data_IF_994426221426
#
_entry.id   IF_994426221426
#
_cell.length_a   1.000
_cell.length_b   1.000
_cell.length_c   1.000
_cell.angle_alpha   90.00
_cell.angle_beta   90.00
_cell.angle_gamma   90.00
#
_symmetry.space_group_name_H-M   'P 1'
#
loop_
_entity.id
_entity.type
_entity.pdbx_description
1 polymer ?
#
# COMPACT_ATOMS: atom_id res chain seq x y z
N UNK A 1 26.50 46.95 -47.67
CA UNK A 1 26.68 46.01 -46.59
C UNK A 1 26.21 45.90 -45.22
N UNK A 2 25.26 47.27 -44.46
CA UNK A 2 25.49 47.00 -43.12
C UNK A 2 23.45 46.42 -43.64
N UNK A 3 22.83 46.76 -44.74
CA UNK A 3 21.44 46.17 -44.99
C UNK A 3 21.36 45.06 -45.11
N UNK A 4 22.43 44.13 -45.51
CA UNK A 4 22.65 42.89 -46.17
C UNK A 4 22.96 42.14 -44.33
N UNK A 5 23.97 42.26 -43.57
CA UNK A 5 24.16 41.91 -41.88
C UNK A 5 22.57 41.79 -41.64
N UNK A 6 21.86 43.33 -41.61
CA UNK A 6 20.59 43.24 -40.67
C UNK A 6 19.59 42.45 -40.95
N UNK A 7 19.45 42.34 -42.10
CA UNK A 7 18.32 41.23 -43.23
C UNK A 7 18.64 39.97 -42.49
N UNK A 8 20.19 39.42 -42.39
CA UNK A 8 20.42 37.61 -42.58
C UNK A 8 20.71 37.50 -40.32
N UNK A 9 20.59 38.81 -39.92
CA UNK A 9 20.52 38.54 -38.46
C UNK A 9 18.87 38.81 -38.10
N UNK A 10 17.90 38.95 -38.81
CA UNK A 10 16.93 39.55 -38.15
C UNK A 10 16.44 38.07 -39.29
N UNK A 11 16.81 37.16 -40.37
CA UNK A 11 16.71 35.66 -40.64
C UNK A 11 16.61 34.27 -40.21
N UNK A 12 17.93 35.23 -39.21
CA UNK A 12 18.38 33.90 -38.46
C UNK A 12 17.46 33.54 -37.77
N UNK A 13 16.96 31.80 -37.65
CA UNK A 13 16.28 31.44 -36.87
C UNK A 13 16.32 31.01 -35.01
N UNK A 14 17.56 31.88 -34.91
CA UNK A 14 18.39 31.56 -33.75
C UNK A 14 17.84 31.79 -32.79
N UNK A 15 16.58 32.48 -32.24
CA UNK A 15 15.49 32.80 -30.99
C UNK A 15 14.20 31.45 -31.16
N UNK A 16 14.38 30.35 -32.43
CA UNK A 16 13.02 29.79 -32.49
C UNK A 16 14.38 28.05 -32.31
N UNK A 17 15.64 28.51 -32.40
CA UNK A 17 16.54 27.06 -31.76
C UNK A 17 16.65 27.52 -30.63
N UNK A 18 16.06 28.25 -29.66
CA UNK A 18 16.64 28.99 -27.98
C UNK A 18 15.05 28.52 -27.82
N UNK A 19 14.18 28.35 -28.27
CA UNK A 19 12.47 28.59 -27.85
C UNK A 19 12.17 26.71 -26.93
N UNK A 20 12.82 25.61 -27.49
CA UNK A 20 12.68 24.61 -27.53
C UNK A 20 13.47 23.87 -25.68
N UNK A 21 14.56 24.39 -25.84
CA UNK A 21 15.21 24.35 -24.82
C UNK A 21 15.15 25.14 -23.18
N UNK A 22 14.70 26.56 -23.17
CA UNK A 22 14.00 27.14 -22.60
C UNK A 22 12.71 26.37 -22.01
N UNK A 23 11.51 26.34 -23.00
CA UNK A 23 10.14 25.26 -22.77
C UNK A 23 10.45 24.63 -22.00
N UNK A 24 11.36 23.69 -22.50
CA UNK A 24 12.10 22.25 -21.47
C UNK A 24 12.23 22.53 -20.19
N UNK A 25 13.38 24.01 -19.92
CA UNK A 25 13.93 24.05 -18.86
C UNK A 25 12.48 24.71 -17.85
N UNK A 26 11.91 25.83 -18.31
CA UNK A 26 10.87 25.92 -17.42
C UNK A 26 10.09 25.37 -16.77
N UNK A 27 9.97 23.91 -18.08
CA UNK A 27 8.81 22.67 -17.90
C UNK A 27 9.38 21.96 -16.19
N UNK A 28 10.63 21.73 -16.41
CA UNK A 28 11.83 21.29 -15.59
C UNK A 28 11.50 21.97 -14.07
N UNK A 29 11.56 23.43 -14.25
CA UNK A 29 11.47 23.91 -13.14
C UNK A 29 10.44 23.79 -12.71
N UNK A 30 9.20 24.86 -13.29
CA UNK A 30 7.66 23.91 -13.04
C UNK A 30 7.68 22.58 -11.96
N UNK A 31 7.96 21.91 -12.40
CA UNK A 31 8.03 19.98 -12.12
C UNK A 31 8.54 20.09 -11.01
N UNK A 32 9.85 20.53 -10.85
CA UNK A 32 10.67 20.51 -9.57
C UNK A 32 10.19 21.22 -8.68
N UNK A 33 9.23 22.67 -8.81
CA UNK A 33 8.61 23.47 -7.80
C UNK A 33 7.80 22.38 -6.89
N UNK A 34 6.92 21.81 -7.89
CA UNK A 34 5.78 20.91 -7.54
C UNK A 34 7.05 19.45 -6.72
N UNK A 35 7.59 19.07 -6.71
CA UNK A 35 8.80 17.90 -6.09
C UNK A 35 8.54 16.70 -6.79
N UNK A 36 8.19 17.39 -8.31
CA UNK A 36 9.15 16.04 -9.36
C UNK A 36 10.02 16.10 -10.02
N UNK A 37 11.14 15.25 -10.28
CA UNK A 37 12.48 15.47 -10.48
C UNK A 37 12.40 14.73 -11.66
N UNK A 38 12.70 15.76 -12.46
CA UNK A 38 12.75 15.12 -14.09
C UNK A 38 14.81 14.43 -14.62
N UNK A 39 14.81 13.57 -14.63
CA UNK A 39 16.14 13.14 -15.00
C UNK A 39 16.75 13.32 -16.37
N UNK A 40 16.03 13.33 -17.12
CA UNK A 40 15.81 13.75 -18.96
C UNK A 40 15.08 14.50 -19.22
N UNK A 41 15.28 15.37 -19.98
CA UNK A 41 14.42 16.19 -20.52
C UNK A 41 13.54 15.90 -22.06
N UNK A 42 14.39 14.98 -22.09
CA UNK A 42 13.26 14.13 -23.61
C UNK A 42 11.92 13.10 -22.52
N UNK A 43 11.99 13.24 -21.64
CA UNK A 43 11.05 12.68 -21.29
C UNK A 43 9.82 13.54 -20.88
N UNK A 44 9.97 15.35 -20.55
CA UNK A 44 8.94 16.08 -20.98
C UNK A 44 7.98 15.66 -22.62
N UNK A 45 8.88 15.59 -23.26
CA UNK A 45 8.09 15.69 -24.58
C UNK A 45 7.17 14.10 -24.96
N UNK A 46 8.11 13.16 -24.55
CA UNK A 46 7.58 11.55 -24.36
C UNK A 46 6.33 12.07 -23.57
N UNK A 47 6.11 12.56 -22.82
CA UNK A 47 4.91 12.60 -21.50
C UNK A 47 3.75 13.23 -22.35
N UNK A 48 3.53 14.09 -23.35
CA UNK A 48 3.13 14.80 -24.01
C UNK A 48 2.58 13.89 -25.12
N UNK A 49 3.36 12.36 -25.80
CA UNK A 49 2.21 11.58 -26.08
C UNK A 49 1.92 10.09 -25.45
N UNK A 50 2.08 10.57 -24.73
CA UNK A 50 1.49 9.04 -23.08
C UNK A 50 0.06 9.42 -23.55
N UNK A 51 -0.61 8.27 -24.28
CA UNK A 51 -1.91 7.72 -24.15
C UNK A 51 -2.28 6.36 -23.52
N UNK A 52 -0.84 6.32 -22.26
CA UNK A 52 -1.45 4.62 -21.33
C UNK A 52 -0.88 4.94 -20.03
N UNK A 53 -1.40 4.95 -18.90
CA UNK A 53 -1.00 4.92 -18.00
C UNK A 53 -0.26 3.74 -17.00
N UNK A 54 0.62 2.79 -16.98
CA UNK A 54 0.08 1.40 -16.08
C UNK A 54 0.49 1.99 -14.81
N UNK A 55 -0.17 1.65 -13.71
CA UNK A 55 -0.20 2.06 -12.23
C UNK A 55 -0.08 0.51 -11.25
N UNK A 56 1.02 0.62 -10.75
CA UNK A 56 1.35 -0.65 -9.41
C UNK A 56 0.40 -0.55 -8.37
N UNK A 57 -0.17 -1.65 -8.12
CA UNK A 57 -1.16 -1.70 -6.81
C UNK A 57 -0.93 -1.08 -5.40
N UNK A 58 0.40 -2.26 -4.89
CA UNK A 58 0.76 -2.09 -3.95
C UNK A 58 2.05 -0.77 -3.38
N UNK A 59 1.60 -0.20 -2.52
CA UNK A 59 2.37 1.05 -2.03
C UNK A 59 2.07 2.30 -3.79
N UNK A 60 1.26 2.51 -4.39
CA UNK A 60 1.29 3.09 -5.32
C UNK A 60 -0.09 3.41 -5.34
N UNK A 61 -0.88 2.95 -6.00
CA UNK A 61 -2.78 2.91 -5.62
C UNK A 61 -2.52 2.90 -4.56
N UNK A 62 -2.52 1.77 -3.57
CA UNK A 62 -2.90 1.40 -2.18
C UNK A 62 -2.22 2.57 -1.24
N UNK A 63 -2.26 2.55 0.10
CA UNK A 63 -1.37 3.11 0.88
C UNK A 63 -0.58 1.84 1.55
N UNK A 64 1.17 2.15 1.75
CA UNK A 64 1.53 1.28 2.43
C UNK A 64 1.27 0.64 3.53
N UNK A 65 0.30 0.90 4.13
CA UNK A 65 0.20 0.17 5.42
C UNK A 65 -1.33 -0.36 5.44
N UNK A 66 -1.46 -1.53 5.83
CA UNK A 66 -2.74 -2.05 6.59
C UNK A 66 -3.57 -1.01 7.19
N UNK A 67 -4.72 -1.25 7.28
CA UNK A 67 -5.65 -0.85 8.11
C UNK A 67 -6.63 -1.70 9.02
N UNK A 68 -6.86 -1.98 10.00
CA UNK A 68 -7.42 -2.67 10.64
C UNK A 68 -8.91 -2.13 10.16
N UNK A 69 -9.31 -3.48 9.89
CA UNK A 69 -10.99 -3.35 9.45
C UNK A 69 -11.57 -3.68 10.66
N UNK A 70 -11.44 -4.76 11.09
CA UNK A 70 -12.61 -5.65 11.97
C UNK A 70 -11.57 -6.34 12.88
N UNK A 71 -12.32 -6.31 14.13
CA UNK A 71 -11.54 -7.38 15.19
C UNK A 71 -12.67 -8.24 16.25
N UNK A 72 -12.55 -9.34 15.78
CA UNK A 72 -13.44 -10.29 16.95
C UNK A 72 -12.75 -10.72 17.80
N UNK A 73 -13.23 -10.84 19.02
CA UNK A 73 -12.35 -11.52 20.53
C UNK A 73 -13.39 -12.19 20.72
N UNK A 74 -13.23 -13.81 21.88
CA UNK A 74 -13.49 -14.17 22.60
C UNK A 74 -14.00 -13.22 23.94
N UNK A 75 -14.50 -13.39 24.68
CA UNK A 75 -15.56 -13.09 25.72
C UNK A 75 -16.16 -11.15 25.41
N UNK A 76 -16.22 -10.33 26.61
CA UNK A 76 -17.29 -9.47 26.81
C UNK A 76 -16.16 -7.86 25.98
N UNK A 77 -16.38 -7.03 26.45
CA UNK A 77 -16.18 -5.64 25.51
C UNK A 77 -14.84 -5.27 26.42
N UNK A 78 -14.72 -5.78 27.70
CA UNK A 78 -13.69 -5.20 28.12
C UNK A 78 -12.38 -6.52 28.29
N UNK A 79 -12.76 -7.68 27.77
CA UNK A 79 -11.96 -8.58 27.39
C UNK A 79 -11.31 -8.22 25.64
N UNK A 80 -12.29 -7.98 25.22
CA UNK A 80 -11.63 -7.26 23.82
C UNK A 80 -10.71 -6.26 23.80
N UNK A 81 -11.12 -4.99 24.65
CA UNK A 81 -9.62 -3.73 25.00
C UNK A 81 -8.93 -4.25 25.60
N UNK A 82 -8.69 -5.55 26.38
CA UNK A 82 -7.70 -6.10 26.94
C UNK A 82 -6.78 -6.80 26.00
N UNK A 83 -7.76 -7.87 25.23
CA UNK A 83 -6.64 -8.34 24.32
C UNK A 83 -6.24 -7.51 22.86
N UNK A 84 -6.90 -6.63 22.59
CA UNK A 84 -5.93 -5.18 21.47
C UNK A 84 -5.25 -4.45 22.38
N UNK A 85 -5.05 -4.25 23.50
CA UNK A 85 -4.34 -3.68 24.42
C UNK A 85 -2.70 -4.66 24.06
N UNK A 86 -2.75 -5.86 24.20
CA UNK A 86 -1.49 -6.70 24.33
C UNK A 86 -1.40 -6.76 23.37
N UNK A 87 -2.30 -7.32 21.76
CA UNK A 87 -1.37 -7.12 20.65
C UNK A 87 -1.15 -5.85 20.03
N UNK A 88 -1.67 -4.70 20.38
CA UNK A 88 -1.07 -3.43 20.06
C UNK A 88 0.64 -3.45 20.86
N UNK A 89 1.18 -3.78 21.94
CA UNK A 89 2.47 -3.57 22.88
C UNK A 89 2.96 -4.69 22.19
N UNK A 90 2.57 -5.86 21.60
CA UNK A 90 3.27 -6.82 21.20
C UNK A 90 3.86 -6.75 19.35
N UNK A 91 2.81 -6.29 18.87
CA UNK A 91 3.01 -5.76 17.28
C UNK A 91 3.99 -4.49 17.32
N UNK A 92 3.95 -3.78 18.40
CA UNK A 92 4.72 -2.54 18.49
C UNK A 92 6.14 -2.67 18.01
N UNK A 93 6.77 -3.99 18.41
CA UNK A 93 8.54 -4.39 18.44
C UNK A 93 8.25 -4.78 17.02
N UNK A 94 7.08 -5.11 16.11
CA UNK A 94 7.72 -5.82 14.67
C UNK A 94 7.70 -4.53 13.70
N UNK A 95 8.31 -4.76 12.79
CA UNK A 95 8.30 -4.04 11.79
C UNK A 95 7.49 -4.51 10.27
N UNK A 96 6.86 -5.52 10.42
CA UNK A 96 5.59 -6.16 9.37
C UNK A 96 4.68 -5.13 8.95
N UNK A 97 4.37 -5.33 7.76
CA UNK A 97 3.30 -4.67 7.37
C UNK A 97 2.01 -4.67 8.24
N UNK A 98 1.51 -6.12 9.01
CA UNK A 98 0.28 -6.33 9.55
C UNK A 98 0.48 -5.55 11.18
N UNK A 99 1.36 -5.27 11.26
CA UNK A 99 1.82 -4.82 12.86
C UNK A 99 1.65 -3.37 12.88
N UNK A 100 1.81 -2.93 11.48
CA UNK A 100 2.07 -1.69 11.38
C UNK A 100 -0.13 -1.07 11.17
N UNK A 101 -0.71 -1.88 10.92
CA UNK A 101 -2.34 -1.82 11.27
C UNK A 101 -2.85 -1.86 12.44
N UNK A 102 -1.71 -2.34 13.55
CA UNK A 102 -2.15 -1.98 14.99
C UNK A 102 -1.52 -0.72 15.48
N UNK A 103 -0.83 -0.04 14.88
CA UNK A 103 -0.06 0.95 15.42
C UNK A 103 -1.21 2.06 16.17
N UNK A 104 -2.20 2.21 15.63
CA UNK A 104 -3.35 3.66 15.99
C UNK A 104 -3.64 2.63 16.87
N UNK A 105 -3.39 1.99 17.14
CA UNK A 105 -3.99 1.54 18.60
C UNK A 105 -3.00 1.42 19.78
N UNK A 106 -3.23 2.27 20.72
CA UNK A 106 -2.03 2.55 22.11
C UNK A 106 -2.75 1.51 23.16
N UNK A 107 -1.63 1.04 23.68
CA UNK A 107 -1.90 0.06 24.75
C UNK A 107 -2.66 0.90 26.30
N UNK A 108 -3.41 0.04 26.34
CA UNK A 108 -4.15 1.01 27.80
C UNK A 108 -3.13 0.82 28.85
N UNK A 109 -2.51 2.03 29.41
CA UNK A 109 -1.84 2.38 30.56
C UNK A 109 -1.47 1.50 31.77
N UNK A 110 -3.24 1.36 32.02
CA UNK A 110 -3.21 0.39 33.40
C UNK A 110 -3.37 -0.43 33.38
N UNK A 111 -3.07 -1.87 31.78
CA UNK A 111 -2.94 -2.63 32.26
C UNK A 111 -1.04 -3.36 32.49
N UNK A 112 -0.29 -2.09 32.43
CA UNK A 112 0.66 -2.43 32.80
C UNK A 112 1.57 -3.72 31.89
N UNK A 113 1.49 -3.65 30.70
CA UNK A 113 2.05 -4.55 29.63
C UNK A 113 3.12 -4.31 29.69
N UNK A 114 3.82 -5.61 29.87
CA UNK A 114 5.19 -5.88 29.97
C UNK A 114 5.39 -7.24 28.64
N UNK A 115 6.29 -7.00 27.86
CA UNK A 115 6.23 -8.05 26.56
C UNK A 115 7.94 -8.49 26.36
N UNK A 116 8.28 -9.42 27.20
CA UNK A 116 9.26 -10.26 26.63
C UNK A 116 9.30 -11.38 25.49
N UNK A 117 10.70 -11.67 25.34
CA UNK A 117 11.10 -12.67 24.69
C UNK A 117 10.40 -12.74 23.23
N UNK A 118 9.99 -11.16 22.64
CA UNK A 118 9.91 -11.67 21.38
C UNK A 118 10.34 -11.87 20.10
N UNK A 119 9.76 -12.76 19.59
CA UNK A 119 10.25 -13.30 18.19
C UNK A 119 9.73 -13.35 17.37
N UNK A 120 10.16 -13.11 15.87
CA UNK A 120 9.99 -12.88 14.87
C UNK A 120 10.14 -14.44 14.08
N UNK A 121 8.72 -15.20 13.81
CA UNK A 121 9.08 -16.31 13.06
C UNK A 121 8.58 -16.33 11.33
N UNK A 122 9.64 -16.26 10.52
CA UNK A 122 9.22 -16.22 9.44
C UNK A 122 8.29 -17.14 8.59
N UNK A 123 7.72 -16.37 7.66
CA UNK A 123 6.35 -16.59 7.22
C UNK A 123 5.23 -17.09 8.03
N UNK A 124 5.42 -17.35 9.57
CA UNK A 124 4.65 -17.45 10.72
C UNK A 124 4.30 -16.19 10.94
N UNK A 125 4.33 -15.54 12.04
CA UNK A 125 4.01 -14.42 12.45
C UNK A 125 4.89 -14.04 13.57
N UNK A 126 4.58 -13.65 15.15
CA UNK A 126 5.45 -13.09 16.12
C UNK A 126 4.68 -14.02 17.47
N UNK A 127 5.58 -14.08 18.25
CA UNK A 127 5.53 -14.81 19.58
C UNK A 127 6.04 -13.82 20.57
N UNK A 128 5.39 -13.33 21.68
CA UNK A 128 6.33 -13.01 22.99
C UNK A 128 5.30 -13.18 24.32
N UNK A 129 6.24 -13.48 25.35
CA UNK A 129 5.75 -14.06 26.68
C UNK A 129 5.18 -12.35 27.31
N UNK A 130 4.13 -11.96 27.57
CA UNK A 130 3.23 -11.15 28.04
C UNK A 130 3.00 -11.14 29.71
N UNK A 131 3.44 -10.29 30.27
CA UNK A 131 2.25 -10.22 31.52
C UNK A 131 1.46 -8.89 31.73
N UNK A 132 0.63 -8.76 32.60
CA UNK A 132 0.03 -7.81 32.56
C UNK A 132 -0.06 -7.62 34.56
N UNK A 133 0.56 -6.75 34.78
CA UNK A 133 -0.06 -6.49 36.59
C UNK A 133 0.88 -7.66 37.13
N UNK A 134 -0.43 -7.94 38.00
CA UNK A 134 -0.22 -9.39 38.72
C UNK A 134 -0.77 -10.32 38.01
N UNK A 135 -1.08 -10.32 37.28
CA UNK A 135 -1.87 -11.30 36.43
C UNK A 135 -0.50 -12.47 35.58
N UNK A 136 -0.24 -14.16 35.99
CA UNK A 136 0.68 -14.80 34.89
C UNK A 136 1.10 -14.83 34.09
N UNK A 137 2.50 -14.51 33.49
CA UNK A 137 2.88 -14.58 31.54
C UNK A 137 2.03 -15.53 30.98
N UNK A 138 1.89 -15.23 29.93
CA UNK A 138 1.51 -15.63 29.37
C UNK A 138 1.98 -16.29 27.61
N UNK A 139 2.00 -16.93 26.66
CA UNK A 139 2.48 -16.51 25.31
C UNK A 139 1.52 -16.38 24.35
N UNK A 140 1.69 -15.16 23.58
CA UNK A 140 1.15 -14.42 22.76
C UNK A 140 1.78 -14.87 21.45
N UNK A 141 0.48 -15.78 20.42
CA UNK A 141 0.86 -15.41 19.18
C UNK A 141 0.08 -14.80 18.06
N UNK A 142 0.92 -14.25 17.29
CA UNK A 142 0.01 -13.18 16.30
C UNK A 142 0.42 -13.86 14.80
N UNK A 143 -0.39 -13.93 13.98
CA UNK A 143 0.15 -14.55 12.49
C UNK A 143 -1.17 -16.00 11.76
N UNK A 144 -0.06 -16.34 11.18
CA UNK A 144 -0.82 -17.05 10.49
C UNK A 144 -1.80 -18.34 11.25
N UNK A 145 -3.32 -18.52 10.55
CA UNK A 145 -3.85 -19.61 11.54
C UNK A 145 -3.06 -20.65 12.26
N UNK A 146 -2.74 -21.82 11.15
CA UNK A 146 -1.92 -23.08 11.79
C UNK A 146 -1.56 -22.94 12.56
N UNK A 147 -0.37 -21.99 12.75
CA UNK A 147 0.83 -21.66 13.53
C UNK A 147 -0.04 -21.06 15.00
N UNK A 148 -0.48 -19.80 14.74
CA UNK A 148 -1.44 -19.06 15.89
C UNK A 148 -2.11 -20.33 16.82
N UNK A 149 -2.96 -20.83 16.39
CA UNK A 149 -4.42 -21.55 17.07
C UNK A 149 -3.55 -23.12 16.59
N UNK A 150 -2.68 -23.79 17.95
CA UNK A 150 -2.44 -25.17 17.72
C UNK A 150 -3.37 -26.00 17.73
N UNK A 151 -4.29 -25.65 18.50
CA UNK A 151 -5.65 -26.16 19.15
C UNK A 151 -7.06 -25.76 18.40
N UNK A 152 -7.09 -26.46 17.46
CA UNK A 152 -8.22 -26.34 16.37
C UNK A 152 -9.60 -25.59 16.90
N UNK A 153 -10.18 -24.76 15.89
CA UNK A 153 -11.51 -24.60 15.80
C UNK A 153 -12.00 -23.64 17.02
N UNK A 154 -12.19 -22.29 17.36
CA UNK A 154 -12.88 -21.48 17.13
C UNK A 154 -13.56 -21.01 16.04
N UNK A 155 -14.00 -22.01 14.89
CA UNK A 155 -14.72 -21.70 13.94
C UNK A 155 -15.85 -20.62 14.19
N UNK A 156 -16.61 -20.33 15.67
CA UNK A 156 -17.33 -18.82 15.85
C UNK A 156 -16.55 -17.57 16.34
N UNK A 157 -15.86 -17.46 15.99
CA UNK A 157 -14.71 -16.35 16.35
C UNK A 157 -14.74 -15.88 14.51
N UNK A 158 -14.34 -17.16 13.76
CA UNK A 158 -13.58 -16.72 12.20
C UNK A 158 -14.73 -16.17 11.15
N UNK A 159 -16.16 -17.19 11.30
CA UNK A 159 -17.55 -16.63 11.30
C UNK A 159 -17.98 -15.93 11.71
N UNK A 160 -17.56 -14.88 13.12
CA UNK A 160 -18.18 -13.49 13.16
C UNK A 160 -17.30 -12.59 12.76
N UNK A 161 -16.17 -12.72 11.71
CA UNK A 161 -15.11 -12.04 10.89
C UNK A 161 -15.78 -11.44 9.84
N UNK A 162 -16.49 -10.36 9.32
CA UNK A 162 -16.61 -10.43 8.26
C UNK A 162 -16.42 -9.02 7.19
N UNK A 163 -16.39 -9.63 5.72
CA UNK A 163 -15.70 -8.69 4.68
C UNK A 163 -14.22 -10.23 4.16
N UNK A 164 -13.18 -9.26 3.22
CA UNK A 164 -12.25 -9.70 2.44
C UNK A 164 -11.19 -9.08 3.33
N UNK A 165 -10.16 -9.60 3.18
CA UNK A 165 -8.91 -8.93 3.63
C UNK A 165 -7.71 -9.95 4.05
N UNK A 166 -6.72 -9.45 4.75
CA UNK A 166 -5.94 -10.14 5.38
C UNK A 166 -6.04 -10.84 6.41
N UNK A 167 -6.56 -12.04 7.22
CA UNK A 167 -6.44 -12.46 8.23
C UNK A 167 -5.33 -12.37 9.08
N UNK A 168 -5.68 -12.06 10.59
CA UNK A 168 -4.59 -12.35 11.36
C UNK A 168 -5.35 -13.22 12.78
N UNK A 169 -4.61 -13.78 13.35
CA UNK A 169 -5.09 -15.16 14.52
C UNK A 169 -4.07 -14.81 15.34
N UNK A 170 -4.36 -14.72 16.49
CA UNK A 170 -3.86 -14.34 17.77
C UNK A 170 -4.39 -15.28 18.77
N UNK A 171 -4.02 -15.61 19.50
CA UNK A 171 -3.47 -16.92 20.35
C UNK A 171 -3.13 -16.46 21.73
N UNK A 172 -3.53 -16.87 23.07
CA UNK A 172 -2.90 -17.16 24.51
C UNK A 172 -2.74 -18.25 24.90
N UNK A 173 -1.61 -19.10 25.05
CA UNK A 173 -1.04 -20.07 25.44
C UNK A 173 -1.27 -21.33 24.34
N UNK A 174 -1.12 -20.92 23.22
CA UNK A 174 -1.92 -21.98 21.91
C UNK A 174 -3.62 -21.31 21.97
N UNK A 175 -4.21 -20.78 22.76
CA UNK A 175 -5.97 -20.89 22.69
C UNK A 175 -6.33 -19.15 21.65
N UNK A 176 -7.41 -19.63 20.91
CA UNK A 176 -7.62 -18.36 20.37
C UNK A 176 -8.39 -17.48 20.61
N UNK A 177 -8.09 -16.36 21.00
CA UNK A 177 -8.28 -15.51 22.22
C UNK A 177 -9.18 -14.34 20.68
N UNK A 178 -8.53 -13.75 19.82
CA UNK A 178 -8.96 -13.07 18.54
C UNK A 178 -8.91 -13.25 16.90
N UNK A 179 -9.30 -12.58 16.23
CA UNK A 179 -9.20 -13.01 14.40
C UNK A 179 -9.05 -10.73 14.81
N UNK A 180 -8.32 -10.79 13.89
CA UNK A 180 -8.41 -9.57 13.13
C UNK A 180 -8.06 -9.72 12.01
N UNK A 181 -8.71 -8.50 11.05
CA UNK A 181 -9.10 -8.14 9.86
C UNK A 181 -8.33 -6.68 8.90
N UNK A 182 -7.07 -6.81 8.51
CA UNK A 182 -6.93 -5.92 7.92
C UNK A 182 -7.00 -5.74 6.46
N UNK A 183 -7.08 -4.79 6.02
CA UNK A 183 -7.02 -4.51 4.59
C UNK A 183 -6.28 -3.64 3.75
N UNK A 184 -5.89 -3.25 2.87
CA UNK A 184 -5.29 -2.48 2.39
C UNK A 184 -6.04 -1.13 2.14
N UNK A 185 -6.09 -0.31 1.91
CA UNK A 185 -7.01 1.05 1.49
C UNK A 185 -6.28 1.92 0.60
N UNK A 186 -7.28 2.07 -0.25
CA UNK A 186 -6.60 2.69 -1.97
C UNK A 186 -6.14 4.60 -0.70
N UNK A 187 -5.58 4.85 -1.99
CA UNK A 187 -4.86 6.43 -1.62
C UNK A 187 -5.85 7.19 -1.95
N UNK A 188 -6.53 8.21 -1.02
CA UNK A 188 -7.30 9.06 -1.17
C UNK A 188 -7.47 10.12 -2.50
N UNK A 189 -6.02 10.26 -3.39
CA UNK A 189 -5.89 10.68 -4.46
C UNK A 189 -6.02 9.71 -5.99
N UNK A 190 -6.33 8.30 -5.42
CA UNK A 190 -6.70 7.49 -6.85
C UNK A 190 -7.95 8.01 -7.55
N UNK A 191 -8.62 8.16 -6.81
CA UNK A 191 -9.61 8.24 -7.52
C UNK A 191 -9.56 9.32 -8.71
N UNK A 192 -9.37 10.23 -8.15
CA UNK A 192 -9.50 11.60 -8.48
C UNK A 192 -8.30 11.78 -9.80
N UNK A 193 -7.08 10.88 -9.52
CA UNK A 193 -6.00 10.25 -10.28
C UNK A 193 -6.92 10.08 -11.89
N UNK A 194 -7.38 8.88 -11.43
CA UNK A 194 -8.06 8.19 -12.51
C UNK A 194 -9.29 9.23 -13.47
N UNK A 195 -9.86 10.29 -12.89
CA UNK A 195 -11.24 10.43 -13.01
C UNK A 195 -10.08 11.52 -14.15
N UNK A 196 -9.11 12.49 -14.01
CA UNK A 196 -7.75 13.38 -14.63
C UNK A 196 -7.80 12.50 -16.21
N UNK A 197 -7.54 11.73 -15.71
CA UNK A 197 -6.25 10.84 -16.99
C UNK A 197 -7.84 10.12 -17.74
N UNK A 198 -8.56 10.11 -17.27
CA UNK A 198 -10.14 10.30 -18.22
C UNK A 198 -10.32 11.21 -18.96
N UNK A 199 -10.34 12.34 -18.20
CA UNK A 199 -10.41 13.51 -18.99
C UNK A 199 -9.46 14.09 -20.43
N UNK A 200 -8.20 13.22 -19.75
CA UNK A 200 -7.12 13.58 -20.63
C UNK A 200 -7.40 12.63 -22.14
N UNK A 201 -7.96 11.68 -22.23
CA UNK A 201 -8.39 10.59 -22.69
C UNK A 201 -7.24 9.53 -22.57
N UNK A 202 -6.82 9.35 -21.26
CA UNK A 202 -5.59 8.45 -21.39
C UNK A 202 -6.28 7.28 -21.20
N UNK A 203 -5.79 5.99 -21.44
CA UNK A 203 -6.05 4.93 -20.72
C UNK A 203 -5.73 4.35 -19.21
N UNK A 204 -6.14 3.87 -18.67
CA UNK A 204 -5.41 3.49 -17.38
C UNK A 204 -5.09 2.24 -17.15
N UNK A 205 -4.17 1.27 -16.36
CA UNK A 205 -3.95 -0.08 -16.49
C UNK A 205 -4.06 -0.26 -14.92
N UNK A 206 -4.04 -1.32 -14.28
CA UNK A 206 -3.34 -1.45 -12.92
C UNK A 206 -2.63 -2.87 -13.09
N UNK A 207 -1.40 -3.10 -12.93
CA UNK A 207 -0.45 -3.98 -12.73
C UNK A 207 -0.47 -4.59 -10.86
N UNK A 208 -0.93 -6.00 -10.91
CA UNK A 208 -0.73 -6.75 -9.22
C UNK A 208 -0.24 -7.68 -9.15
N UNK A 209 0.56 -7.72 -8.04
CA UNK A 209 1.46 -9.20 -7.95
C UNK A 209 0.29 -10.62 -6.92
N UNK A 210 -0.63 -9.56 -6.64
CA UNK A 210 -1.79 -10.69 -6.02
C UNK A 210 -2.93 -10.86 -6.98
N UNK A 211 -3.27 -12.20 -6.18
CA UNK A 211 -4.66 -12.92 -6.66
C UNK A 211 -6.34 -11.85 -6.88
N UNK A 212 -6.48 -12.03 -8.49
CA UNK A 212 -7.52 -11.31 -9.14
C UNK A 212 -9.13 -10.50 -7.98
N UNK A 213 -9.47 -11.59 -6.94
CA UNK A 213 -10.45 -10.84 -6.24
C UNK A 213 -10.49 -9.99 -5.51
N UNK A 214 -9.00 -9.97 -4.86
CA UNK A 214 -8.96 -8.84 -3.71
C UNK A 214 -8.48 -7.60 -4.01
N UNK A 215 -7.86 -7.78 -5.74
CA UNK A 215 -7.39 -6.24 -6.35
C UNK A 215 -9.11 -6.06 -6.97
N UNK A 216 -10.07 -6.73 -7.51
CA UNK A 216 -10.98 -6.67 -7.99
C UNK A 216 -11.83 -5.77 -7.03
N UNK A 217 -12.11 -6.36 -5.86
CA UNK A 217 -12.55 -5.97 -5.08
C UNK A 217 -12.51 -4.52 -4.30
N UNK A 218 -11.40 -4.11 -4.23
CA UNK A 218 -10.69 -3.02 -3.69
C UNK A 218 -10.49 -2.02 -4.76
N UNK A 219 -10.17 -2.29 -6.09
CA UNK A 219 -10.73 -1.49 -7.50
C UNK A 219 -12.06 -1.76 -7.75
N UNK A 220 -13.13 -1.58 -7.15
CA UNK A 220 -14.17 -2.02 -7.83
C UNK A 220 -14.69 -0.59 -7.89
N UNK A 221 -15.69 -0.47 -9.30
CA UNK A 221 -16.13 0.78 -9.85
C UNK A 221 -15.25 1.52 -10.01
N UNK A 222 -13.77 1.63 -9.87
CA UNK A 222 -12.67 2.65 -10.71
C UNK A 222 -11.86 1.97 -11.50
N UNK A 223 -12.07 1.41 -12.27
CA UNK A 223 -11.42 0.34 -13.18
C UNK A 223 -12.10 -1.03 -14.03
N UNK A 224 -12.34 -1.28 -15.07
CA UNK A 224 -12.53 -1.60 -15.92
C UNK A 224 -12.04 -3.23 -15.99
N UNK A 225 -12.50 -4.33 -15.78
CA UNK A 225 -11.92 -5.84 -15.48
C UNK A 225 -11.04 -5.94 -17.21
N UNK A 226 -10.68 -5.47 -18.16
CA UNK A 226 -9.90 -6.27 -18.98
C UNK A 226 -8.68 -4.68 -18.88
N UNK A 227 -9.00 -3.86 -18.04
CA UNK A 227 -7.49 -2.69 -17.48
C UNK A 227 -6.64 -3.39 -16.16
N UNK A 228 -7.23 -4.35 -15.55
CA UNK A 228 -7.07 -5.13 -14.27
C UNK A 228 -6.11 -6.26 -14.64
N UNK A 229 -4.78 -6.01 -14.63
CA UNK A 229 -4.27 -7.75 -14.48
C UNK A 229 -3.32 -7.88 -13.57
N UNK A 230 -3.62 -8.87 -12.85
CA UNK A 230 -3.28 -9.59 -11.64
C UNK A 230 -2.39 -10.77 -11.38
N UNK A 231 -2.42 -11.31 -10.46
CA UNK A 231 -1.37 -12.57 -10.50
C UNK A 231 0.33 -12.49 -10.80
N UNK A 232 0.59 -11.19 -11.67
CA UNK A 232 1.86 -10.77 -12.43
C UNK A 232 2.88 -10.28 -11.44
N UNK A 233 3.68 -11.27 -11.63
CA UNK A 233 5.45 -11.37 -11.17
C UNK A 233 5.81 -10.31 -11.73
N UNK A 234 7.19 -9.60 -11.26
CA UNK A 234 7.71 -8.48 -11.50
C UNK A 234 8.10 -8.28 -13.08
N UNK A 235 8.64 -9.50 -13.46
CA UNK A 235 9.36 -9.45 -14.92
C UNK A 235 7.71 -9.39 -15.67
N UNK A 236 6.77 -10.26 -15.63
CA UNK A 236 5.76 -10.02 -16.61
C UNK A 236 4.98 -9.16 -16.53
N UNK A 237 5.29 -8.22 -15.47
CA UNK A 237 4.67 -6.77 -15.40
C UNK A 237 5.69 -5.91 -16.44
N UNK A 238 6.98 -6.05 -16.41
CA UNK A 238 7.56 -5.05 -17.09
C UNK A 238 7.22 -5.50 -18.78
N UNK A 239 7.19 -7.24 -18.63
CA UNK A 239 6.77 -7.73 -20.26
C UNK A 239 5.41 -7.51 -20.76
N UNK A 240 4.79 -6.98 -20.14
CA UNK A 240 3.41 -6.14 -20.18
C UNK A 240 3.39 -5.00 -20.96
N UNK A 241 4.48 -3.97 -20.15
CA UNK A 241 4.71 -2.90 -20.94
C UNK A 241 5.16 -2.53 -21.72
N UNK A 242 6.29 -3.32 -22.61
CA UNK A 242 6.97 -3.80 -23.16
C UNK A 242 6.26 -3.91 -24.28
N UNK A 243 4.88 -4.95 -24.31
CA UNK A 243 4.04 -5.25 -25.27
C UNK A 243 3.05 -4.27 -25.60
N UNK A 244 3.17 -3.52 -24.77
CA UNK A 244 2.01 -1.97 -24.94
C UNK A 244 3.37 -0.86 -25.84
N UNK A 245 4.50 -1.09 -25.52
CA UNK A 245 5.15 -0.02 -26.20
C UNK A 245 5.78 -0.21 -27.79
N UNK A 246 4.99 -1.62 -27.81
CA UNK A 246 5.38 -1.93 -29.49
C UNK A 246 4.31 -1.47 -30.20
#
# INVERSE_FOLDING_TARGET
>A
LFNGLSVLLVACPCALGLATPLGLWQGMATLAARGVVVRDARALERLASVNRVAFDKTGTLSEPQLTLVDVVASGDALQRHQWMSIVAAVESRSHHPVARAFRGRVPDPALKIEVEDFIVVPACGVQARVSTGSNPTVVIRIGQRDWAWEHGLDEPLEKRLRGTGSRVWISANGQPVAVALAREQLRSSAAATFQDLDRMDITRCVLSGEQSARTRELLAGMTEENHLHSGLTPTQKAERIQQWQA
#
